data_IF_696438011514
#
_entry.id   IF_696438011514
#
_cell.length_a   1.000
_cell.length_b   1.000
_cell.length_c   1.000
_cell.angle_alpha   90.00
_cell.angle_beta   90.00
_cell.angle_gamma   90.00
#
_symmetry.space_group_name_H-M   'P 1'
#
loop_
_entity.id
_entity.type
_entity.pdbx_description
1 polymer ?
#
# COMPACT_ATOMS: atom_id res chain seq x y z
N UNK A 1 -22.56 8.32 -41.15
CA UNK A 1 -22.81 7.13 -41.37
C UNK A 1 -22.03 5.90 -40.59
N UNK A 2 -21.04 5.72 -41.56
CA UNK A 2 -20.16 4.89 -41.36
C UNK A 2 -19.43 5.19 -40.03
N UNK A 3 -18.87 5.91 -39.61
CA UNK A 3 -17.97 6.19 -38.34
C UNK A 3 -19.12 5.62 -37.15
N UNK A 4 -20.20 6.38 -36.88
CA UNK A 4 -21.52 5.91 -35.49
C UNK A 4 -21.62 4.83 -35.75
N UNK A 5 -21.98 3.53 -36.66
CA UNK A 5 -22.12 2.06 -37.05
C UNK A 5 -20.61 1.39 -36.61
N UNK A 6 -19.36 2.19 -36.61
CA UNK A 6 -18.05 1.29 -36.28
C UNK A 6 -18.37 1.42 -34.90
N UNK A 7 -18.32 2.80 -33.94
CA UNK A 7 -18.32 2.99 -32.90
C UNK A 7 -19.03 2.53 -32.01
N UNK A 8 -20.48 1.88 -32.52
CA UNK A 8 -21.50 1.16 -31.65
C UNK A 8 -21.10 -0.15 -31.66
N UNK A 9 -20.46 -0.84 -32.71
CA UNK A 9 -20.04 -2.27 -32.86
C UNK A 9 -18.93 -2.28 -31.93
N UNK A 10 -17.46 -1.38 -31.70
CA UNK A 10 -16.71 -1.41 -30.67
C UNK A 10 -17.90 -1.34 -29.50
N UNK A 11 -18.08 -0.58 -28.95
CA UNK A 11 -18.72 -0.23 -27.56
C UNK A 11 -20.15 -2.26 -27.66
N UNK A 12 -20.16 -2.21 -28.50
CA UNK A 12 -21.18 -4.16 -28.12
C UNK A 12 -19.99 -4.97 -27.83
N UNK A 13 -18.90 -4.70 -29.07
CA UNK A 13 -17.69 -5.85 -28.44
C UNK A 13 -17.40 -5.55 -27.13
N UNK A 14 -16.79 -4.21 -26.91
CA UNK A 14 -16.21 -3.92 -25.31
C UNK A 14 -17.24 -4.59 -24.07
N UNK A 15 -18.73 -4.25 -24.42
CA UNK A 15 -19.70 -4.68 -23.60
C UNK A 15 -19.59 -5.97 -23.02
N UNK A 16 -19.64 -7.11 -24.23
CA UNK A 16 -19.77 -8.59 -24.53
C UNK A 16 -18.52 -9.06 -24.01
N UNK A 17 -16.96 -8.30 -23.94
CA UNK A 17 -16.03 -9.11 -23.23
C UNK A 17 -15.93 -8.77 -22.14
N UNK A 18 -16.48 -7.69 -21.46
CA UNK A 18 -16.72 -7.69 -20.30
C UNK A 18 -17.13 -8.52 -19.16
N UNK A 19 -18.44 -8.58 -20.03
CA UNK A 19 -19.53 -9.81 -19.24
C UNK A 19 -19.06 -11.02 -19.17
N UNK A 20 -18.21 -11.39 -20.50
CA UNK A 20 -17.58 -12.55 -20.95
C UNK A 20 -16.68 -13.06 -19.38
N UNK A 21 -15.83 -12.13 -19.15
CA UNK A 21 -14.58 -12.34 -18.33
C UNK A 21 -13.09 -12.48 -19.04
N UNK A 22 -13.74 -12.35 -20.27
CA UNK A 22 -11.91 -12.01 -20.96
C UNK A 22 -11.24 -10.85 -20.46
N UNK A 23 -11.74 -10.00 -19.83
CA UNK A 23 -10.79 -9.25 -19.01
C UNK A 23 -11.17 -9.56 -17.36
N UNK A 24 -10.94 -10.78 -17.46
CA UNK A 24 -9.95 -11.03 -16.29
C UNK A 24 -8.92 -9.97 -15.92
N UNK A 25 -9.05 -8.53 -15.24
CA UNK A 25 -8.28 -7.84 -14.70
C UNK A 25 -8.14 -8.87 -13.49
N UNK A 26 -6.71 -9.50 -13.77
CA UNK A 26 -6.61 -10.82 -13.41
C UNK A 26 -6.81 -10.24 -11.22
N UNK A 27 -7.78 -11.48 -10.69
CA UNK A 27 -7.87 -11.52 -9.64
C UNK A 27 -6.42 -12.33 -9.39
N UNK A 28 -5.46 -11.59 -8.94
CA UNK A 28 -4.62 -11.97 -8.26
C UNK A 28 -4.57 -12.23 -7.07
N UNK A 29 -4.22 -13.13 -6.89
CA UNK A 29 -4.02 -14.15 -5.34
C UNK A 29 -4.21 -12.84 -4.83
N UNK A 30 -4.94 -12.21 -3.97
CA UNK A 30 -4.79 -11.37 -3.28
C UNK A 30 -4.19 -11.51 -1.77
N UNK A 31 -2.72 -12.54 -1.82
CA UNK A 31 -2.09 -12.07 -0.46
C UNK A 31 -2.57 -10.64 0.10
N UNK A 32 -3.16 -11.12 1.17
CA UNK A 32 -3.75 -9.18 1.58
C UNK A 32 -2.56 -9.48 2.36
N UNK A 33 -1.79 -8.01 2.69
CA UNK A 33 -0.50 -8.67 3.23
C UNK A 33 -0.89 -8.48 4.92
N UNK A 34 -0.22 -9.30 5.63
CA UNK A 34 -0.42 -9.60 7.07
C UNK A 34 0.39 -8.77 7.49
N UNK A 35 -0.31 -7.29 8.04
CA UNK A 35 0.61 -6.27 8.77
C UNK A 35 1.23 -6.85 9.84
N UNK A 36 1.22 -8.29 10.45
CA UNK A 36 1.33 -8.49 12.01
C UNK A 36 2.87 -9.23 12.00
N UNK A 37 3.40 -9.47 10.59
CA UNK A 37 4.33 -9.82 9.95
C UNK A 37 5.73 -9.00 10.47
N UNK A 38 5.25 -7.72 9.90
CA UNK A 38 6.04 -6.54 9.95
C UNK A 38 5.91 -5.86 11.40
N UNK A 39 4.91 -5.65 12.30
CA UNK A 39 4.48 -5.01 13.64
C UNK A 39 5.23 -6.12 14.61
N UNK A 40 4.70 -7.10 14.43
CA UNK A 40 5.49 -8.52 15.33
C UNK A 40 6.61 -8.48 15.55
N UNK A 41 7.52 -7.72 15.74
CA UNK A 41 9.34 -7.55 15.88
C UNK A 41 9.09 -6.82 17.38
N UNK A 42 10.43 -7.57 18.04
CA UNK A 42 11.23 -6.72 18.88
C UNK A 42 12.19 -5.97 18.49
N UNK A 43 12.22 -6.55 17.55
CA UNK A 43 13.53 -5.05 16.80
C UNK A 43 13.20 -3.80 16.05
N UNK A 44 13.93 -2.68 16.17
CA UNK A 44 13.60 -1.33 15.78
C UNK A 44 13.36 -1.31 14.53
N UNK A 45 12.05 -0.51 14.54
CA UNK A 45 11.71 -0.12 12.90
C UNK A 45 12.73 1.40 12.70
N UNK A 46 13.30 1.35 11.50
CA UNK A 46 13.46 2.38 11.25
C UNK A 46 12.88 2.84 9.89
N UNK A 47 12.74 4.08 10.04
CA UNK A 47 12.28 5.14 8.77
C UNK A 47 13.09 5.11 7.75
N UNK A 48 13.26 4.63 6.38
CA UNK A 48 14.00 4.63 5.98
C UNK A 48 14.58 6.01 4.74
N UNK A 49 12.91 6.31 4.72
CA UNK A 49 12.48 7.16 3.45
C UNK A 49 10.69 8.01 3.79
N UNK A 50 10.72 8.84 3.45
CA UNK A 50 9.48 9.44 3.59
C UNK A 50 9.03 10.53 2.87
N UNK A 51 7.85 10.71 2.52
CA UNK A 51 7.40 12.09 1.63
C UNK A 51 6.90 12.98 2.70
N UNK A 52 7.07 12.94 4.24
CA UNK A 52 6.80 14.43 5.29
C UNK A 52 8.15 15.51 4.69
N UNK A 53 7.16 16.20 4.56
CA UNK A 53 7.85 17.52 4.80
C UNK A 53 9.04 17.97 5.91
N UNK A 54 8.44 17.20 6.85
CA UNK A 54 9.24 17.32 8.36
C UNK A 54 10.87 16.69 8.07
N UNK A 55 11.36 17.83 8.54
CA UNK A 55 13.12 17.19 8.44
C UNK A 55 13.45 16.21 10.08
N UNK A 56 13.54 15.22 9.89
CA UNK A 56 14.16 14.71 10.86
C UNK A 56 15.02 13.59 10.30
N UNK A 57 16.28 13.41 11.15
CA UNK A 57 17.25 12.68 10.24
C UNK A 57 17.12 11.40 10.47
N UNK A 58 17.27 10.83 11.65
CA UNK A 58 16.63 9.88 11.95
C UNK A 58 15.26 9.32 12.73
N UNK A 59 14.04 8.63 12.50
CA UNK A 59 13.31 7.82 12.82
C UNK A 59 13.40 6.86 13.40
N UNK A 60 12.56 6.12 14.64
CA UNK A 60 12.87 4.84 15.20
C UNK A 60 11.54 4.72 15.92
N UNK A 61 10.56 3.73 15.81
CA UNK A 61 9.93 3.07 16.65
C UNK A 61 10.44 1.45 17.11
N UNK A 62 10.36 1.59 18.31
CA UNK A 62 10.51 0.69 19.24
C UNK A 62 9.37 0.28 20.33
N UNK A 63 8.83 -1.13 19.76
CA UNK A 63 8.28 -1.90 20.58
C UNK A 63 8.32 -1.66 22.35
N UNK A 64 7.03 -1.42 22.66
CA UNK A 64 7.11 -1.30 24.43
C UNK A 64 6.44 -2.39 24.46
N UNK A 65 5.58 -3.09 24.53
CA UNK A 65 4.38 -4.04 24.82
C UNK A 65 3.36 -4.98 23.62
N UNK A 66 3.63 -5.84 24.08
CA UNK A 66 2.65 -6.46 22.73
C UNK A 66 1.74 -7.16 23.71
N UNK A 67 0.68 -7.34 23.39
CA UNK A 67 -1.13 -8.16 23.42
C UNK A 67 -1.43 -8.73 22.13
N UNK A 68 -2.31 -9.33 22.58
CA UNK A 68 -3.42 -9.95 21.70
C UNK A 68 -4.43 -8.82 20.91
N UNK A 69 -4.66 -8.00 21.59
CA UNK A 69 -5.26 -6.98 20.85
C UNK A 69 -4.66 -5.42 20.86
N UNK A 70 -3.53 -5.35 21.11
CA UNK A 70 -2.64 -4.23 20.53
C UNK A 70 -0.74 -4.42 20.78
N UNK A 71 -0.33 -3.31 19.85
CA UNK A 71 0.94 -3.19 20.21
C UNK A 71 1.35 -1.87 20.38
N UNK A 72 2.04 -1.45 21.30
CA UNK A 72 2.85 -0.23 21.91
C UNK A 72 4.05 -0.48 21.32
N UNK A 73 4.07 1.33 21.04
CA UNK A 73 5.51 1.36 20.54
C UNK A 73 5.88 3.00 21.34
N UNK A 74 7.27 3.13 21.55
CA UNK A 74 7.93 4.50 21.87
C UNK A 74 8.40 4.86 20.35
N UNK A 75 8.17 6.00 19.95
CA UNK A 75 8.99 6.65 18.81
C UNK A 75 9.80 7.60 19.47
N UNK A 76 11.30 7.59 18.79
CA UNK A 76 12.06 8.67 18.81
C UNK A 76 12.59 8.89 17.86
N UNK A 77 12.68 10.43 17.57
CA UNK A 77 13.47 11.02 16.82
C UNK A 77 14.63 11.81 17.15
N UNK A 78 15.91 11.62 16.06
CA UNK A 78 17.40 11.96 16.09
C UNK A 78 17.02 13.31 15.17
N UNK A 79 18.21 14.70 15.18
CA UNK A 79 17.94 15.02 14.82
C UNK A 79 19.20 15.59 14.52
N UNK A 80 19.84 16.24 13.49
CA UNK A 80 21.54 17.07 13.42
C UNK A 80 21.26 17.76 15.00
N UNK A 81 22.41 18.22 15.17
CA UNK A 81 22.85 18.51 15.74
C UNK A 81 23.22 20.21 15.26
N UNK A 82 22.37 21.44 15.89
CA UNK A 82 22.61 22.79 15.53
C UNK A 82 24.10 22.99 15.50
N UNK A 83 24.78 22.75 13.99
CA UNK A 83 26.30 23.58 14.34
C UNK A 83 25.88 25.07 14.56
#
# INVERSE_FOLDING_TARGET
>A
MVQEQLCKIVLIFASIALVNGLFTCGMSNRCTPDIRQFVCTNERVWTYSTSTSEYVRCKVDQVTSICRAAILFRRYYFYDETQ
#
